data_IF_796486356876
#
_entry.id   IF_796486356876
#
_cell.length_a   1.000
_cell.length_b   1.000
_cell.length_c   1.000
_cell.angle_alpha   90.00
_cell.angle_beta   90.00
_cell.angle_gamma   90.00
#
_symmetry.space_group_name_H-M   'P 1'
#
loop_
_entity.id
_entity.type
_entity.pdbx_description
1 polymer ?
#
# COMPACT_ATOMS: atom_id res chain seq x y z
N UNK A 1 -36.03 -78.55 -2.71
CA UNK A 1 -34.94 -79.37 -2.98
C UNK A 1 -34.26 -77.90 -3.97
N UNK A 2 -32.95 -78.10 -3.62
CA UNK A 2 -31.81 -76.95 -4.36
C UNK A 2 -31.26 -75.98 -3.71
N UNK A 3 -30.36 -75.91 -2.89
CA UNK A 3 -28.97 -75.24 -2.85
C UNK A 3 -28.65 -73.96 -2.91
N UNK A 4 -28.65 -73.09 -2.54
CA UNK A 4 -27.13 -72.40 -1.35
C UNK A 4 -25.98 -72.10 -2.05
N UNK A 5 -25.07 -71.42 -2.74
CA UNK A 5 -24.07 -70.80 -1.33
C UNK A 5 -23.83 -69.31 -1.87
N UNK A 6 -22.86 -68.60 -1.67
CA UNK A 6 -23.44 -66.80 -1.07
C UNK A 6 -22.55 -66.37 -2.31
N UNK A 7 -22.94 -64.68 -2.25
CA UNK A 7 -21.01 -64.17 -2.58
C UNK A 7 -21.29 -63.00 -0.74
N UNK A 8 -20.28 -62.88 0.02
CA UNK A 8 -19.77 -62.21 0.84
C UNK A 8 -19.04 -60.98 0.44
N UNK A 9 -19.73 -59.56 1.10
CA UNK A 9 -18.83 -58.37 0.44
C UNK A 9 -18.85 -58.57 1.73
N UNK A 10 -17.30 -58.27 2.23
CA UNK A 10 -16.41 -57.55 3.34
C UNK A 10 -16.96 -56.78 3.83
N UNK A 11 -17.60 -56.64 5.22
CA UNK A 11 -17.46 -55.87 6.37
C UNK A 11 -16.35 -54.43 6.30
N UNK A 12 -16.78 -53.34 6.71
CA UNK A 12 -15.60 -52.57 6.89
C UNK A 12 -16.46 -51.04 7.45
N UNK A 13 -17.13 -51.81 8.51
CA UNK A 13 -18.19 -50.82 9.20
C UNK A 13 -17.26 -49.88 10.41
N UNK A 14 -16.44 -49.41 10.47
CA UNK A 14 -16.01 -48.16 10.60
C UNK A 14 -16.08 -48.63 12.73
N UNK A 15 -14.75 -48.42 13.19
CA UNK A 15 -14.64 -48.44 14.56
C UNK A 15 -14.19 -46.82 15.50
N UNK A 16 -15.50 -46.54 15.89
CA UNK A 16 -15.57 -45.35 16.42
C UNK A 16 -14.26 -44.95 17.83
N UNK A 17 -13.11 -44.68 17.69
CA UNK A 17 -12.42 -44.12 18.57
C UNK A 17 -12.85 -43.18 19.18
N UNK A 18 -13.39 -42.53 20.43
CA UNK A 18 -13.28 -41.32 21.20
C UNK A 18 -12.15 -41.36 21.82
N UNK A 19 -11.54 -40.49 21.07
CA UNK A 19 -10.33 -39.99 21.31
C UNK A 19 -10.08 -38.06 21.91
N UNK A 20 -10.64 -38.60 23.35
CA UNK A 20 -11.16 -36.89 23.71
C UNK A 20 -9.28 -36.21 24.06
N UNK A 21 -8.96 -35.82 23.08
CA UNK A 21 -7.77 -35.34 23.45
C UNK A 21 -7.57 -33.44 23.85
N UNK A 22 -7.34 -32.91 25.03
CA UNK A 22 -7.52 -31.34 25.57
C UNK A 22 -5.99 -31.11 25.09
N UNK A 23 -6.41 -30.65 23.93
CA UNK A 23 -5.30 -29.52 23.46
C UNK A 23 -5.38 -28.27 23.58
N UNK A 24 -5.05 -27.78 24.47
CA UNK A 24 -5.29 -25.84 24.57
C UNK A 24 -4.52 -25.66 23.49
N UNK A 25 -5.59 -25.15 23.14
CA UNK A 25 -5.50 -24.15 21.88
C UNK A 25 -4.48 -22.74 22.19
N UNK A 26 -3.45 -23.08 22.10
CA UNK A 26 -2.28 -21.65 21.76
C UNK A 26 -3.06 -20.94 20.92
N UNK A 27 -3.58 -20.08 21.09
CA UNK A 27 -3.64 -18.75 19.18
C UNK A 27 -1.73 -18.45 19.33
N UNK A 28 -1.82 -19.38 18.15
CA UNK A 28 -0.28 -19.30 17.83
C UNK A 28 -0.47 -17.99 17.11
N UNK A 29 -0.56 -16.42 17.51
CA UNK A 29 -0.87 -15.31 16.67
C UNK A 29 0.59 -15.35 15.40
N UNK A 30 0.58 -15.62 14.43
CA UNK A 30 1.63 -15.57 13.47
C UNK A 30 1.97 -14.35 13.67
N UNK A 31 2.81 -13.69 14.06
CA UNK A 31 3.81 -12.23 14.36
C UNK A 31 3.91 -12.14 12.76
N UNK A 32 3.14 -11.41 11.95
CA UNK A 32 3.41 -10.87 10.60
C UNK A 32 4.93 -10.17 10.81
N UNK A 33 6.37 -10.38 10.03
CA UNK A 33 7.44 -10.19 10.23
C UNK A 33 6.68 -8.70 10.36
N UNK A 34 7.59 -8.06 11.58
CA UNK A 34 7.60 -6.57 11.76
C UNK A 34 8.61 -5.82 11.37
N UNK A 35 8.18 -4.80 10.19
CA UNK A 35 9.17 -3.78 9.80
C UNK A 35 9.97 -3.21 11.00
N UNK A 36 11.58 -3.64 10.54
CA UNK A 36 12.67 -2.91 11.79
C UNK A 36 12.70 -1.62 12.11
N UNK A 37 11.69 -1.53 13.23
CA UNK A 37 11.56 -0.12 13.59
C UNK A 37 12.88 0.45 14.34
N UNK A 38 13.31 1.06 13.41
CA UNK A 38 14.56 2.63 13.74
C UNK A 38 14.62 3.28 14.84
N UNK A 39 15.00 2.83 15.76
CA UNK A 39 15.26 3.45 17.59
C UNK A 39 16.04 4.40 17.01
N UNK A 40 16.25 4.97 16.57
CA UNK A 40 17.35 6.18 15.88
C UNK A 40 16.51 7.53 15.98
N UNK A 41 17.23 8.47 15.74
CA UNK A 41 16.87 9.94 15.95
C UNK A 41 16.20 10.01 14.34
N UNK A 42 14.88 10.44 14.47
CA UNK A 42 14.07 10.88 13.24
C UNK A 42 14.75 11.88 12.76
N UNK A 43 15.39 12.14 11.29
CA UNK A 43 15.80 13.17 11.02
C UNK A 43 15.41 13.74 9.39
N UNK A 44 15.06 14.73 9.61
CA UNK A 44 14.35 15.58 8.41
C UNK A 44 15.60 15.76 7.02
N UNK A 45 15.34 14.85 6.18
CA UNK A 45 16.26 15.56 5.21
C UNK A 45 15.86 16.51 4.11
N UNK A 46 16.79 16.98 3.30
CA UNK A 46 16.29 18.25 2.47
C UNK A 46 15.06 17.98 1.65
N UNK A 47 13.99 18.68 2.34
CA UNK A 47 12.66 18.29 1.57
C UNK A 47 11.70 19.45 0.56
N UNK A 48 10.86 19.27 -0.28
CA UNK A 48 10.31 20.26 -0.57
C UNK A 48 9.87 21.31 0.72
N UNK A 49 10.00 22.65 0.47
CA UNK A 49 9.62 23.97 1.20
C UNK A 49 7.76 23.58 1.26
N UNK A 50 6.90 23.62 1.96
CA UNK A 50 5.11 23.61 1.95
C UNK A 50 5.24 25.43 2.01
N UNK A 51 4.29 25.15 0.78
CA UNK A 51 3.83 26.89 0.26
C UNK A 51 2.34 26.65 0.28
N UNK A 52 1.79 27.37 0.47
CA UNK A 52 0.20 27.67 0.11
C UNK A 52 0.07 27.97 -1.50
N UNK A 53 -1.08 26.97 -2.29
CA UNK A 53 -1.04 26.69 -3.53
C UNK A 53 -2.49 26.85 -3.61
N UNK A 54 -3.08 27.60 -4.67
CA UNK A 54 -4.29 26.92 -5.03
C UNK A 54 -4.59 25.55 -5.48
N UNK A 55 -5.96 25.16 -5.31
CA UNK A 55 -6.05 23.81 -5.17
C UNK A 55 -6.07 23.77 -7.18
N UNK A 56 -6.08 22.56 -8.24
CA UNK A 56 -5.80 22.59 -8.99
C UNK A 56 -7.39 22.66 -9.46
N UNK A 57 -7.88 23.28 -10.26
CA UNK A 57 -9.33 23.34 -10.51
C UNK A 57 -9.81 22.01 -11.15
N UNK A 58 -9.49 21.02 -11.98
CA UNK A 58 -9.44 20.03 -12.68
C UNK A 58 -9.24 18.51 -11.94
N UNK A 59 -8.05 18.39 -11.29
CA UNK A 59 -7.35 17.11 -10.64
C UNK A 59 -8.01 17.00 -9.37
N UNK A 60 -8.81 17.53 -8.89
CA UNK A 60 -9.31 17.15 -7.42
C UNK A 60 -10.90 16.71 -7.48
N UNK A 61 -11.27 16.51 -8.73
CA UNK A 61 -13.01 15.67 -8.29
C UNK A 61 -12.53 13.98 -8.29
N UNK A 62 -13.38 13.37 -7.56
CA UNK A 62 -13.46 12.27 -7.26
C UNK A 62 -13.70 11.56 -8.69
N UNK A 63 -13.27 10.02 -8.59
CA UNK A 63 -12.79 9.92 -10.35
C UNK A 63 -12.89 8.11 -9.94
N UNK A 64 -12.98 7.58 -11.53
CA UNK A 64 -12.89 6.29 -11.54
C UNK A 64 -11.46 5.68 -12.46
N UNK A 65 -10.84 4.42 -12.11
CA UNK A 65 -9.52 4.25 -12.72
C UNK A 65 -9.53 2.33 -13.08
N UNK A 66 -9.74 1.85 -14.08
CA UNK A 66 -9.40 0.40 -13.81
C UNK A 66 -10.89 -0.39 -13.19
N UNK A 67 -12.05 0.12 -12.98
CA UNK A 67 -13.32 0.05 -12.08
C UNK A 67 -13.01 0.18 -10.99
N UNK A 68 -11.92 1.12 -10.37
CA UNK A 68 -11.74 1.27 -8.99
C UNK A 68 -12.20 2.61 -8.88
N UNK A 69 -13.19 3.22 -7.58
CA UNK A 69 -13.49 4.48 -7.46
C UNK A 69 -12.42 4.98 -6.63
N UNK A 70 -11.64 6.29 -6.61
CA UNK A 70 -11.14 6.88 -5.81
C UNK A 70 -11.45 8.17 -5.15
N UNK A 71 -11.53 8.50 -3.79
CA UNK A 71 -12.18 9.61 -2.97
C UNK A 71 -10.95 10.49 -2.54
N UNK A 72 -11.37 11.56 -3.54
CA UNK A 72 -10.26 12.98 -2.84
C UNK A 72 -10.64 13.24 -1.49
N UNK A 73 -9.16 13.44 -0.58
CA UNK A 73 -9.26 13.46 0.69
C UNK A 73 -9.86 14.96 0.88
N UNK A 74 -11.20 15.44 1.21
CA UNK A 74 -11.55 16.84 1.72
C UNK A 74 -10.91 17.09 2.87
N UNK A 75 -9.59 16.79 4.21
CA UNK A 75 -9.00 17.48 5.15
C UNK A 75 -7.64 16.63 4.78
N UNK A 76 -6.71 16.62 4.30
CA UNK A 76 -5.82 16.17 4.22
C UNK A 76 -4.58 16.75 5.47
N UNK A 77 -5.08 17.38 6.47
CA UNK A 77 -4.52 17.79 7.51
C UNK A 77 -4.36 16.57 8.58
N UNK A 78 -5.78 15.70 8.48
CA UNK A 78 -5.49 14.43 9.18
C UNK A 78 -5.27 13.35 8.58
N UNK A 79 -4.90 13.02 7.48
CA UNK A 79 -4.17 12.18 6.46
C UNK A 79 -3.28 11.33 7.23
N UNK A 80 -3.21 10.09 7.18
CA UNK A 80 -1.83 9.39 7.60
C UNK A 80 -1.92 7.88 6.79
N UNK A 81 -1.47 6.88 5.73
CA UNK A 81 -1.47 6.41 5.43
C UNK A 81 0.25 5.72 5.36
N UNK A 82 0.13 3.90 6.01
CA UNK A 82 1.41 3.85 5.66
C UNK A 82 1.44 2.62 4.56
N UNK A 83 2.63 2.11 3.88
CA UNK A 83 2.47 1.23 2.95
C UNK A 83 3.82 1.32 2.02
N UNK A 84 3.90 0.73 1.19
CA UNK A 84 4.95 0.45 0.15
C UNK A 84 4.93 1.61 -0.72
N UNK A 85 6.34 2.14 -0.83
CA UNK A 85 6.43 2.97 -1.90
C UNK A 85 7.14 2.66 -3.03
N UNK A 86 6.61 3.66 -4.50
CA UNK A 86 7.42 3.31 -5.58
C UNK A 86 8.30 4.32 -5.74
N UNK A 87 9.44 3.99 -7.12
CA UNK A 87 9.74 5.00 -7.30
C UNK A 87 9.02 4.87 -8.97
N UNK A 88 8.64 6.64 -9.03
CA UNK A 88 8.25 6.59 -10.70
C UNK A 88 8.65 7.57 -11.58
N UNK A 89 8.76 7.26 -13.11
CA UNK A 89 9.13 7.77 -14.36
C UNK A 89 8.46 8.16 -14.95
N UNK A 90 8.40 8.93 -16.06
CA UNK A 90 7.61 9.69 -16.87
C UNK A 90 6.22 8.06 -17.29
N UNK A 91 5.40 8.93 -17.21
CA UNK A 91 4.11 8.01 -18.14
C UNK A 91 4.34 7.94 -19.76
N UNK A 92 4.56 7.12 -20.37
CA UNK A 92 4.53 6.61 -21.27
C UNK A 92 3.46 7.53 -22.22
N UNK A 93 3.93 7.98 -23.37
CA UNK A 93 3.16 9.07 -24.34
C UNK A 93 2.54 10.33 -23.85
N UNK A 94 2.40 10.60 -22.14
CA UNK A 94 2.48 12.25 -21.72
C UNK A 94 3.49 12.36 -20.80
N UNK A 95 4.37 13.92 -21.05
CA UNK A 95 5.03 14.02 -20.16
C UNK A 95 4.33 15.13 -19.11
N UNK A 96 3.47 14.93 -18.86
CA UNK A 96 2.15 16.30 -18.03
C UNK A 96 1.86 15.04 -17.14
N UNK A 97 1.76 15.61 -15.61
CA UNK A 97 0.97 15.24 -14.30
C UNK A 97 -0.27 15.32 -14.48
N UNK A 98 -0.70 14.92 -13.16
CA UNK A 98 -2.05 15.13 -13.04
C UNK A 98 -2.59 16.61 -12.90
N UNK A 99 -1.39 17.84 -12.37
CA UNK A 99 -1.18 18.83 -12.25
C UNK A 99 -0.93 19.98 -13.59
N UNK A 100 -0.67 18.88 -14.32
CA UNK A 100 -0.84 19.43 -16.23
C UNK A 100 0.75 19.89 -16.39
N UNK A 101 1.22 20.11 -15.47
CA UNK A 101 2.82 20.64 -15.24
C UNK A 101 3.74 19.37 -16.15
N UNK A 102 5.38 19.81 -16.38
CA UNK A 102 6.20 18.81 -17.29
C UNK A 102 6.51 17.90 -15.95
N UNK A 103 6.35 16.59 -15.82
CA UNK A 103 7.08 15.38 -15.04
C UNK A 103 8.96 16.18 -14.85
N UNK A 104 9.34 16.33 -13.73
CA UNK A 104 10.58 16.17 -13.76
C UNK A 104 10.97 15.37 -12.73
N UNK A 105 11.85 14.33 -12.71
CA UNK A 105 12.51 13.52 -11.73
C UNK A 105 13.37 13.96 -10.85
N UNK A 106 13.88 15.29 -11.00
CA UNK A 106 15.39 15.70 -10.20
C UNK A 106 14.02 17.11 -9.41
N UNK A 107 12.59 17.24 -9.27
CA UNK A 107 12.12 18.04 -8.34
C UNK A 107 11.23 16.90 -7.16
N UNK A 108 11.83 17.25 -6.08
CA UNK A 108 10.47 16.52 -4.69
C UNK A 108 9.24 16.36 -4.72
N UNK A 109 8.59 15.77 -5.65
CA UNK A 109 7.07 15.68 -5.93
C UNK A 109 7.06 13.89 -5.73
N UNK A 110 5.30 13.92 -5.69
CA UNK A 110 5.23 12.39 -5.98
C UNK A 110 3.71 12.37 -6.16
N UNK A 111 3.36 11.37 -7.05
CA UNK A 111 2.05 11.01 -7.28
C UNK A 111 1.20 10.20 -5.97
N UNK A 112 0.10 10.48 -5.47
CA UNK A 112 -0.94 9.78 -4.34
C UNK A 112 -2.20 9.94 -5.29
N UNK A 113 -3.13 8.95 -5.23
CA UNK A 113 -4.56 8.16 -5.60
C UNK A 113 -5.21 9.71 -5.18
N UNK A 114 -5.49 9.60 -4.21
CA UNK A 114 -6.51 10.46 -3.12
C UNK A 114 -6.14 11.81 -2.70
N UNK A 115 -4.98 11.85 -2.15
CA UNK A 115 -4.58 13.24 -2.15
C UNK A 115 -4.86 14.89 -2.57
N UNK A 116 -5.39 15.83 -2.29
CA UNK A 116 -5.70 16.55 -3.30
C UNK A 116 -4.17 17.29 -3.99
N UNK A 117 -4.38 17.86 -5.00
CA UNK A 117 -3.52 18.57 -5.50
C UNK A 117 -3.44 19.90 -5.98
N UNK A 118 -2.43 20.28 -5.57
CA UNK A 118 -1.25 20.42 -5.03
C UNK A 118 -1.73 20.15 -3.36
N UNK A 119 -0.87 19.39 -3.02
CA UNK A 119 -0.45 19.13 -1.66
C UNK A 119 0.64 18.63 -1.38
N UNK A 120 1.01 18.89 0.11
CA UNK A 120 1.91 18.47 0.89
C UNK A 120 1.98 16.91 2.09
N UNK A 121 2.86 16.15 1.70
CA UNK A 121 3.00 14.74 2.41
C UNK A 121 4.44 14.94 3.04
N UNK A 122 4.57 14.62 3.92
CA UNK A 122 5.96 14.07 4.69
C UNK A 122 5.73 12.69 4.66
N UNK A 123 6.60 12.08 4.33
CA UNK A 123 7.08 10.66 4.03
C UNK A 123 8.19 10.57 5.09
N UNK A 124 7.84 9.52 5.66
CA UNK A 124 8.67 8.58 6.63
C UNK A 124 9.31 7.46 6.27
N UNK A 125 10.41 7.32 6.10
CA UNK A 125 11.01 5.90 5.65
C UNK A 125 11.45 5.19 7.27
N UNK A 126 10.03 4.13 7.56
CA UNK A 126 10.49 3.45 8.65
C UNK A 126 11.31 2.49 8.88
N UNK A 127 12.11 1.95 7.70
CA UNK A 127 13.31 1.35 7.98
C UNK A 127 14.60 1.93 8.29
N UNK A 128 14.29 3.43 8.17
CA UNK A 128 16.16 4.45 8.93
C UNK A 128 15.54 5.05 9.09
N UNK A 129 13.89 5.71 9.65
CA UNK A 129 14.00 7.06 10.18
C UNK A 129 13.76 8.69 9.40
N UNK A 130 14.13 8.05 8.12
CA UNK A 130 14.86 9.53 7.55
C UNK A 130 13.35 9.67 7.08
N UNK A 131 13.05 11.35 7.60
CA UNK A 131 11.86 12.05 6.56
C UNK A 131 11.87 12.92 5.75
N UNK A 132 11.41 12.69 4.68
CA UNK A 132 11.06 13.82 3.52
C UNK A 132 9.63 14.38 3.38
N UNK A 133 10.20 16.27 2.89
CA UNK A 133 8.56 16.56 2.12
C UNK A 133 8.76 16.67 0.79
N UNK A 134 7.49 16.21 0.67
CA UNK A 134 7.19 16.03 -0.70
C UNK A 134 5.74 16.70 -1.61
N UNK A 135 5.77 17.40 -3.08
CA UNK A 135 4.99 17.99 -3.39
C UNK A 135 4.09 16.87 -3.96
N UNK A 136 3.00 17.13 -3.87
CA UNK A 136 1.80 16.11 -4.62
C UNK A 136 1.17 17.00 -5.75
N UNK A 137 1.86 16.21 -7.20
CA UNK A 137 1.09 16.78 -8.49
C UNK A 137 0.60 15.96 -9.35
N UNK A 138 0.50 14.67 -8.99
CA UNK A 138 0.24 13.60 -9.77
C UNK A 138 -0.29 12.56 -8.81
N UNK A 139 -1.11 11.81 -10.05
CA UNK A 139 -2.03 10.67 -9.58
C UNK A 139 -1.77 9.13 -9.70
N UNK A 140 -2.05 8.00 -8.91
CA UNK A 140 -1.70 7.12 -8.68
C UNK A 140 -0.39 6.98 -7.61
N UNK A 141 0.63 5.93 -7.42
CA UNK A 141 0.11 4.49 -7.97
C UNK A 141 -1.60 3.82 -8.25
N UNK A 142 -1.75 3.37 -8.84
CA UNK A 142 -2.91 2.54 -9.46
C UNK A 142 -3.20 0.98 -9.01
N UNK A 143 -1.58 0.25 -8.67
CA UNK A 143 -1.64 -0.90 -7.82
C UNK A 143 -2.05 -1.03 -6.51
N UNK A 144 -2.10 -2.32 -6.06
CA UNK A 144 -3.01 -2.99 -4.40
C UNK A 144 -1.44 -3.31 -3.69
N UNK A 145 0.04 -2.73 -4.03
CA UNK A 145 0.69 -2.89 -3.52
C UNK A 145 1.70 -1.69 -3.03
N UNK A 146 0.87 -0.58 -3.80
CA UNK A 146 2.34 0.55 -3.40
C UNK A 146 1.07 2.18 -2.96
N UNK A 147 1.20 2.85 -1.74
CA UNK A 147 0.27 3.68 -1.63
C UNK A 147 0.59 5.39 -2.35
N UNK A 148 1.49 5.55 -2.67
CA UNK A 148 2.62 6.56 -3.31
C UNK A 148 3.75 6.24 -4.54
N UNK A 149 3.97 6.89 -5.15
CA UNK A 149 4.51 6.81 -6.00
C UNK A 149 5.92 7.80 -6.04
N UNK A 150 7.46 8.12 -5.77
CA UNK A 150 8.18 9.33 -5.54
C UNK A 150 8.53 9.45 -6.68
N UNK A 151 9.16 10.26 -6.76
CA UNK A 151 10.16 11.11 -8.03
C UNK A 151 11.36 10.56 -7.79
N UNK A 152 12.79 10.89 -8.87
CA UNK A 152 13.75 9.59 -8.23
C UNK A 152 14.60 10.64 -7.13
N UNK A 153 14.04 12.32 -6.91
CA UNK A 153 14.82 13.26 -6.07
C UNK A 153 14.30 12.70 -4.33
N UNK A 154 13.12 12.03 -4.76
CA UNK A 154 12.51 12.13 -3.21
C UNK A 154 12.54 11.03 -2.65
N UNK A 155 13.12 9.82 -3.73
CA UNK A 155 12.88 8.48 -3.23
C UNK A 155 14.58 7.98 -3.24
N UNK A 156 14.76 7.87 -2.19
CA UNK A 156 16.13 6.86 -2.20
C UNK A 156 15.36 5.61 -1.75
N UNK A 157 15.77 4.72 -2.39
CA UNK A 157 15.44 3.28 -2.33
C UNK A 157 13.98 2.83 -2.47
N UNK A 158 13.14 1.81 -3.12
CA UNK A 158 11.58 1.40 -2.87
C UNK A 158 11.94 0.43 -1.25
N UNK A 159 10.86 1.14 -0.40
CA UNK A 159 11.14 1.09 1.10
C UNK A 159 9.82 1.38 1.82
N UNK A 160 9.29 0.75 2.90
CA UNK A 160 7.90 0.67 3.54
C UNK A 160 8.31 2.18 4.65
N UNK A 161 7.10 3.11 4.00
CA UNK A 161 6.57 4.39 4.13
C UNK A 161 5.44 4.88 5.23
N UNK A 162 5.00 5.94 5.81
CA UNK A 162 4.50 6.04 6.57
C UNK A 162 4.19 7.67 6.58
#
# INVERSE_FOLDING_TARGET
MRKQLPVICVAAGIVLLAACTNDGGQQQTTVAPQPAVCNGPTVEISGAEPRYEPLNPTANQDYQRDGKSYKIVQDPSRFSQAGLAAIYDAEPGSNLTASGEMFDPMQLTAAHPTLPIPSYARITNQANGRMIVVRINDRGPYGTDRVISLSRAAGGSSEYLE
#
